data_IF_358618367391
#
_entry.id   IF_358618367391
#
_cell.length_a   1.000
_cell.length_b   1.000
_cell.length_c   1.000
_cell.angle_alpha   90.00
_cell.angle_beta   90.00
_cell.angle_gamma   90.00
#
_symmetry.space_group_name_H-M   'P 1'
#
loop_
_entity.id
_entity.type
_entity.pdbx_description
1 polymer ?
#
# COMPACT_ATOMS: atom_id res chain seq x y z
N UNK A 1 13.85 12.57 4.42
CA UNK A 1 13.60 12.85 2.70
C UNK A 1 14.64 11.78 2.24
N UNK A 2 15.78 11.72 2.74
CA UNK A 2 16.65 10.83 2.24
C UNK A 2 15.91 9.51 2.07
N UNK A 3 15.52 8.60 3.00
CA UNK A 3 14.96 7.55 3.29
C UNK A 3 13.96 7.60 2.38
N UNK A 4 13.21 8.29 2.38
CA UNK A 4 12.14 8.64 0.96
C UNK A 4 12.32 8.38 -0.26
N UNK A 5 13.59 9.03 -0.76
CA UNK A 5 14.01 9.11 -1.68
C UNK A 5 14.45 7.59 -1.91
N UNK A 6 15.11 6.93 -1.62
CA UNK A 6 16.05 5.82 -1.33
C UNK A 6 15.06 4.40 -1.66
N UNK A 7 13.97 4.68 -0.78
CA UNK A 7 12.76 4.06 -0.92
C UNK A 7 11.68 3.95 -2.80
N UNK A 8 11.79 5.13 -2.68
CA UNK A 8 11.01 5.57 -4.44
C UNK A 8 12.22 5.21 -5.58
N UNK A 9 13.70 5.01 -5.34
CA UNK A 9 14.18 4.73 -5.89
C UNK A 9 14.39 2.89 -6.26
N UNK A 10 14.34 2.19 -5.26
CA UNK A 10 13.98 0.84 -5.36
C UNK A 10 12.64 0.44 -5.50
N UNK A 11 11.64 1.01 -5.91
CA UNK A 11 10.21 1.09 -6.16
C UNK A 11 10.57 0.92 -7.54
N UNK A 12 11.15 2.12 -8.11
CA UNK A 12 11.42 2.74 -10.04
C UNK A 12 12.07 1.01 -10.17
N UNK A 13 13.35 0.89 -9.79
CA UNK A 13 14.27 -0.31 -9.91
C UNK A 13 12.89 -1.65 -10.25
N UNK A 14 12.12 -1.83 -8.92
CA UNK A 14 11.34 -2.76 -9.05
C UNK A 14 10.47 -2.76 -10.24
N UNK A 15 9.96 -1.71 -10.14
CA UNK A 15 8.70 -1.40 -11.60
C UNK A 15 9.29 -1.76 -12.66
N UNK A 16 10.54 -1.59 -13.10
CA UNK A 16 11.50 -1.35 -14.50
C UNK A 16 11.50 -3.17 -14.33
N UNK A 17 12.12 -3.81 -13.55
CA UNK A 17 12.12 -5.11 -13.31
C UNK A 17 11.00 -5.59 -13.90
N UNK A 18 9.74 -5.11 -13.60
CA UNK A 18 8.39 -6.19 -13.34
C UNK A 18 8.35 -5.57 -14.93
N UNK A 19 8.02 -4.26 -15.41
CA UNK A 19 7.74 -4.04 -16.55
C UNK A 19 8.94 -5.18 -18.06
N UNK A 20 10.02 -4.82 -18.11
CA UNK A 20 11.13 -5.55 -18.33
C UNK A 20 10.71 -7.25 -18.41
N UNK A 21 9.96 -8.32 -17.09
CA UNK A 21 9.63 -8.89 -17.02
C UNK A 21 8.28 -9.17 -17.87
N UNK A 22 7.09 -8.34 -17.57
CA UNK A 22 6.30 -8.44 -18.61
C UNK A 22 6.53 -8.55 -20.25
N UNK A 23 7.17 -7.47 -20.56
CA UNK A 23 7.42 -7.48 -21.67
C UNK A 23 8.12 -8.31 -22.17
N UNK A 24 9.81 -9.36 -21.97
CA UNK A 24 10.24 -10.48 -22.40
C UNK A 24 9.37 -11.54 -22.01
N UNK A 25 8.26 -12.00 -21.32
CA UNK A 25 7.65 -13.42 -21.28
C UNK A 25 6.23 -13.03 -22.67
N UNK A 26 6.68 -13.22 -23.89
CA UNK A 26 5.58 -12.68 -24.58
C UNK A 26 4.07 -14.07 -24.38
N UNK A 27 3.85 -14.55 -23.96
CA UNK A 27 2.75 -15.45 -23.01
C UNK A 27 1.63 -14.32 -22.19
N UNK A 28 1.97 -13.02 -21.93
CA UNK A 28 0.96 -11.98 -21.83
C UNK A 28 0.76 -11.03 -22.46
N UNK A 29 -0.70 -11.08 -22.58
CA UNK A 29 -1.75 -10.22 -23.31
C UNK A 29 -2.28 -8.83 -22.82
N UNK A 30 -1.36 -8.07 -23.30
CA UNK A 30 -1.50 -6.75 -22.72
C UNK A 30 -2.14 -6.12 -23.21
N UNK A 31 -3.11 -5.94 -22.07
CA UNK A 31 -4.86 -5.08 -22.88
C UNK A 31 -4.35 -3.31 -22.50
N UNK A 32 -5.15 -2.46 -23.20
CA UNK A 32 -4.80 -1.06 -22.92
C UNK A 32 -5.47 -0.70 -21.37
N UNK A 33 -6.18 -1.86 -20.74
CA UNK A 33 -6.45 -1.36 -19.66
C UNK A 33 -5.15 -1.54 -18.41
N UNK A 34 -4.41 -2.34 -18.65
CA UNK A 34 -2.80 -3.03 -17.93
C UNK A 34 -2.18 -1.46 -17.86
N UNK A 35 -2.31 -0.39 -19.18
CA UNK A 35 -1.37 0.72 -19.37
C UNK A 35 -1.54 1.67 -18.08
N UNK A 36 -3.29 1.61 -17.92
CA UNK A 36 -3.70 2.29 -16.98
C UNK A 36 -3.94 2.24 -15.69
N UNK A 37 -3.86 0.69 -15.26
CA UNK A 37 -3.95 0.29 -14.43
C UNK A 37 -2.93 0.30 -13.92
N UNK A 38 -1.49 -0.07 -14.23
CA UNK A 38 -0.05 -0.22 -13.12
C UNK A 38 0.20 1.08 -12.64
N UNK A 39 0.04 2.49 -13.47
CA UNK A 39 0.23 3.72 -13.00
C UNK A 39 -0.78 4.16 -11.95
N UNK A 40 -1.89 4.02 -12.18
CA UNK A 40 -2.97 4.04 -10.99
C UNK A 40 -2.84 3.31 -9.21
N UNK A 41 -2.36 1.99 -9.82
CA UNK A 41 -1.92 1.29 -8.80
C UNK A 41 -0.85 1.40 -8.15
N UNK A 42 0.39 2.00 -8.60
CA UNK A 42 1.63 2.66 -8.23
C UNK A 42 1.63 4.04 -7.58
N UNK A 43 0.38 4.96 -7.85
CA UNK A 43 -0.12 5.97 -6.86
C UNK A 43 -0.50 5.10 -5.84
N UNK A 44 -1.68 4.64 -5.87
CA UNK A 44 -2.43 4.10 -4.36
C UNK A 44 -1.44 3.38 -3.69
N UNK A 45 -0.36 2.67 -4.04
CA UNK A 45 0.62 1.80 -3.23
C UNK A 45 1.47 3.03 -2.86
N UNK A 46 2.08 4.48 -3.44
CA UNK A 46 2.30 5.46 -2.84
C UNK A 46 1.66 5.81 -1.45
N UNK A 47 0.40 6.52 -1.99
CA UNK A 47 -0.81 7.03 -0.60
C UNK A 47 -0.94 5.79 0.20
N UNK A 48 -0.97 4.05 0.26
CA UNK A 48 -1.15 3.44 1.62
C UNK A 48 0.08 3.61 2.02
N UNK A 49 1.23 3.67 1.62
CA UNK A 49 2.98 3.66 1.89
C UNK A 49 2.85 4.80 2.86
N UNK A 50 2.10 6.09 2.33
CA UNK A 50 2.71 7.52 2.78
C UNK A 50 1.80 7.39 4.11
N UNK A 51 0.15 7.70 4.27
CA UNK A 51 -0.79 6.97 4.95
C UNK A 51 -0.40 6.19 6.51
N UNK A 52 0.19 4.94 6.00
CA UNK A 52 0.74 3.95 6.80
C UNK A 52 1.98 4.92 7.89
N UNK A 53 2.66 5.45 6.59
CA UNK A 53 3.99 5.39 7.05
C UNK A 53 4.25 6.81 8.17
N UNK A 54 2.68 7.85 8.04
CA UNK A 54 3.22 9.07 8.77
C UNK A 54 2.21 8.66 10.23
N UNK A 55 1.37 8.05 10.02
CA UNK A 55 1.12 6.95 11.25
C UNK A 55 1.90 6.56 12.45
N UNK A 56 2.83 5.38 11.44
CA UNK A 56 3.92 4.92 12.26
C UNK A 56 4.59 6.25 13.09
N UNK A 57 4.79 7.32 12.01
CA UNK A 57 6.33 8.29 12.41
C UNK A 57 5.51 8.84 13.55
N UNK A 58 4.20 9.07 13.81
CA UNK A 58 3.55 9.93 14.99
C UNK A 58 3.58 9.32 16.03
N UNK A 59 3.67 7.70 15.78
CA UNK A 59 3.20 7.05 17.06
C UNK A 59 4.70 6.40 17.97
N UNK A 60 6.06 7.07 16.79
CA UNK A 60 6.87 6.59 17.32
C UNK A 60 7.90 7.65 17.79
N UNK A 61 7.21 9.28 17.15
CA UNK A 61 7.37 10.25 17.75
C UNK A 61 7.09 10.25 19.46
N UNK A 62 5.53 9.80 19.68
CA UNK A 62 4.81 9.97 21.13
C UNK A 62 5.33 9.02 21.72
N UNK A 63 5.84 8.07 21.32
CA UNK A 63 5.91 6.26 22.09
C UNK A 63 7.39 6.19 21.63
N UNK A 64 8.34 6.29 22.71
CA UNK A 64 9.79 5.85 22.65
C UNK A 64 10.44 4.57 22.11
N UNK A 65 9.41 3.36 23.04
CA UNK A 65 9.15 2.42 22.69
C UNK A 65 9.10 1.65 21.64
N UNK A 66 8.14 1.96 21.22
CA UNK A 66 7.20 1.73 19.55
C UNK A 66 8.20 1.81 18.53
N UNK A 67 9.56 2.27 18.76
CA UNK A 67 10.66 1.86 17.77
C UNK A 67 11.13 0.79 17.45
N UNK A 68 11.02 -0.31 18.80
CA UNK A 68 11.38 -1.32 18.98
C UNK A 68 9.99 -2.48 18.75
N UNK A 69 9.01 -2.21 18.87
CA UNK A 69 7.88 -2.89 17.79
C UNK A 69 7.58 -3.10 16.88
N UNK A 70 8.28 -1.82 15.71
CA UNK A 70 7.66 -1.14 14.53
C UNK A 70 8.50 -2.43 13.77
N UNK A 71 9.28 -3.03 13.86
CA UNK A 71 9.37 -3.93 13.04
C UNK A 71 8.88 -5.80 12.59
N UNK A 72 8.03 -5.77 14.28
CA UNK A 72 7.27 -6.85 14.02
C UNK A 72 5.91 -6.12 13.43
N UNK A 73 5.72 -5.27 13.52
CA UNK A 73 4.57 -4.57 13.26
C UNK A 73 4.50 -4.85 11.60
N UNK A 74 5.57 -4.31 11.35
CA UNK A 74 5.88 -4.38 9.76
C UNK A 74 6.01 -5.50 8.90
N UNK A 75 6.27 -6.72 9.96
CA UNK A 75 6.37 -8.42 9.46
C UNK A 75 5.00 -8.48 9.33
N UNK A 76 4.22 -8.34 10.38
CA UNK A 76 2.72 -8.48 10.77
C UNK A 76 2.12 -8.19 9.26
N UNK A 77 2.18 -7.07 9.49
CA UNK A 77 1.65 -6.03 7.72
C UNK A 77 1.82 -7.17 6.59
N UNK A 78 2.97 -7.77 6.49
CA UNK A 78 3.37 -8.50 5.34
C UNK A 78 2.13 -9.40 5.06
N UNK A 79 2.06 -10.67 6.30
CA UNK A 79 1.36 -11.44 5.83
C UNK A 79 -0.27 -11.06 6.29
N UNK A 80 -0.21 -10.04 7.06
CA UNK A 80 -1.84 -9.64 5.92
C UNK A 80 -2.04 -8.86 5.32
N UNK A 81 -1.37 -8.39 4.45
CA UNK A 81 -1.22 -8.38 2.73
C UNK A 81 -1.66 -9.15 2.10
N UNK A 82 -2.96 -8.96 1.74
CA UNK A 82 -3.30 -10.03 0.17
C UNK A 82 -1.81 -10.14 -0.68
N UNK A 83 -0.49 -9.99 -0.54
CA UNK A 83 0.41 -10.49 -1.05
C UNK A 83 0.74 -12.04 -1.81
N UNK A 84 0.60 -12.70 -0.49
CA UNK A 84 0.21 -14.19 -0.59
C UNK A 84 -1.02 -14.87 -0.98
N UNK A 85 -1.74 -14.58 -0.70
CA UNK A 85 -3.26 -14.46 -0.54
C UNK A 85 -4.42 -14.07 -1.55
N UNK A 86 -4.93 -15.31 -2.30
CA UNK A 86 -5.62 -14.87 -3.26
C UNK A 86 -7.30 -14.81 -2.38
N UNK A 87 -8.22 -13.57 -2.95
CA UNK A 87 -8.99 -13.20 -2.17
C UNK A 87 -10.18 -13.77 -2.88
N UNK A 88 -10.64 -14.87 -2.15
CA UNK A 88 -12.17 -15.50 -2.90
C UNK A 88 -13.32 -14.66 -2.59
N UNK A 89 -13.97 -14.28 -3.70
CA UNK A 89 -15.48 -13.37 -3.71
C UNK A 89 -16.82 -13.99 -2.48
N UNK A 90 -16.56 -15.15 -2.27
CA UNK A 90 -17.38 -16.35 -1.48
C UNK A 90 -17.25 -16.77 0.05
N UNK A 91 -15.87 -15.81 0.61
CA UNK A 91 -14.96 -16.43 1.24
C UNK A 91 -15.51 -15.30 2.70
N UNK A 92 -16.62 -15.81 3.82
CA UNK A 92 -16.68 -14.98 4.84
C UNK A 92 -15.96 -13.78 5.75
N UNK A 93 -14.28 -13.92 5.19
CA UNK A 93 -13.43 -12.76 5.56
C UNK A 93 -13.28 -11.94 4.38
N UNK A 94 -13.60 -12.00 3.00
CA UNK A 94 -14.01 -10.84 1.77
C UNK A 94 -13.55 -9.92 2.41
N UNK A 95 -14.58 -9.34 2.97
CA UNK A 95 -14.83 -7.95 3.59
C UNK A 95 -13.32 -7.31 4.62
N UNK A 96 -13.36 -8.22 5.80
CA UNK A 96 -11.63 -7.89 6.25
C UNK A 96 -10.40 -7.80 5.70
N UNK A 97 -10.51 -8.54 4.78
CA UNK A 97 -9.53 -8.09 3.56
C UNK A 97 -9.71 -7.29 2.71
N UNK A 98 -10.89 -7.09 2.54
CA UNK A 98 -10.98 -5.99 1.47
C UNK A 98 -10.92 -4.33 2.41
N UNK A 99 -10.77 -4.30 3.94
CA UNK A 99 -10.23 -3.04 4.67
C UNK A 99 -8.67 -2.78 4.47
N UNK A 100 -7.83 -4.15 3.91
CA UNK A 100 -6.60 -3.73 3.93
C UNK A 100 -6.01 -2.89 2.69
N UNK A 101 -5.47 -1.34 2.60
CA UNK A 101 -5.24 -0.42 1.71
C UNK A 101 -4.33 -0.97 0.23
N UNK A 102 -3.76 -2.11 0.55
CA UNK A 102 -3.18 -2.81 0.08
C UNK A 102 -3.94 -3.83 -1.46
N UNK A 103 -5.06 -4.20 -1.09
CA UNK A 103 -5.80 -4.72 -1.88
C UNK A 103 -5.77 -4.10 -3.21
N UNK A 104 -6.58 -3.39 -3.17
CA UNK A 104 -7.08 -2.15 -4.44
C UNK A 104 -5.40 -2.14 -5.39
N UNK A 105 -4.68 -1.77 -4.96
CA UNK A 105 -3.11 -1.50 -5.47
C UNK A 105 -2.85 -3.30 -6.15
N UNK A 106 -2.53 -4.09 -5.44
CA UNK A 106 -2.09 -5.20 -5.19
C UNK A 106 -3.06 -6.29 -6.25
N UNK A 107 -4.27 -5.93 -5.78
CA UNK A 107 -5.04 -6.62 -7.59
C UNK A 107 -5.22 -6.15 -8.48
N UNK A 108 -4.64 -4.53 -8.92
CA UNK A 108 -4.74 -3.53 -10.27
C UNK A 108 -3.26 -3.57 -10.57
N UNK A 109 -1.93 -4.73 -10.13
CA UNK A 109 -0.99 -4.93 -10.36
C UNK A 109 -1.01 -6.00 -10.95
N UNK A 110 -2.07 -7.21 -10.22
CA UNK A 110 -1.82 -9.16 -10.78
C UNK A 110 -3.14 -8.94 -11.64
N UNK A 111 -4.08 -7.89 -11.97
CA UNK A 111 -5.08 -8.05 -13.42
C UNK A 111 -4.57 -8.44 -14.69
N UNK A 112 -3.63 -7.98 -14.98
CA UNK A 112 -2.50 -8.99 -16.28
C UNK A 112 -2.13 -10.36 -16.20
N UNK A 113 -1.96 -10.75 -15.20
CA UNK A 113 -2.10 -12.00 -14.48
C UNK A 113 -3.33 -12.80 -14.56
N UNK A 114 -4.27 -12.15 -14.25
CA UNK A 114 -5.33 -13.06 -13.29
C UNK A 114 -6.54 -12.59 -14.26
N UNK A 115 -6.71 -11.59 -15.12
CA UNK A 115 -8.08 -11.29 -15.88
C UNK A 115 -9.45 -10.91 -14.67
N UNK A 116 -8.89 -10.87 -13.82
CA UNK A 116 -10.07 -10.99 -13.03
C UNK A 116 -9.70 -9.81 -11.43
N UNK A 117 -11.01 -9.24 -11.79
CA UNK A 117 -11.22 -8.01 -11.08
C UNK A 117 -12.36 -7.90 -9.99
N UNK A 118 -12.29 -7.26 -8.67
CA UNK A 118 -13.18 -7.83 -7.47
C UNK A 118 -13.44 -6.29 -7.26
N UNK A 119 -14.28 -5.44 -8.33
CA UNK A 119 -14.55 -3.83 -8.04
C UNK A 119 -14.94 -3.85 -6.53
N UNK A 120 -15.63 -4.55 -6.12
CA UNK A 120 -16.35 -4.33 -4.55
C UNK A 120 -15.14 -4.44 -3.79
N UNK A 121 -14.19 -5.00 -3.72
CA UNK A 121 -13.17 -5.23 -2.21
C UNK A 121 -11.93 -3.59 -3.16
N UNK A 122 -12.31 -3.74 -4.44
CA UNK A 122 -11.02 -2.66 -4.77
C UNK A 122 -12.04 -1.46 -3.98
N UNK A 123 -13.33 -0.89 -4.10
CA UNK A 123 -13.38 0.06 -3.63
C UNK A 123 -13.46 0.18 -2.36
N UNK A 124 -13.52 -0.74 -1.81
CA UNK A 124 -13.58 -0.71 -0.24
C UNK A 124 -12.42 -0.47 0.26
N UNK A 125 -10.85 -1.48 -0.38
CA UNK A 125 -9.59 -0.63 -0.29
C UNK A 125 -9.60 0.43 -0.53
N UNK A 126 -10.12 1.00 -1.37
CA UNK A 126 -9.46 2.84 -2.09
C UNK A 126 -10.13 3.53 -0.93
N UNK A 127 -11.31 3.30 -0.47
CA UNK A 127 -11.99 3.95 0.68
C UNK A 127 -10.78 4.07 2.32
N UNK A 128 -10.46 2.68 2.31
CA UNK A 128 -9.34 2.51 3.50
C UNK A 128 -8.47 3.33 3.20
N UNK A 129 -7.81 3.50 2.44
CA UNK A 129 -6.62 3.89 1.97
C UNK A 129 -7.28 5.15 1.91
N UNK A 130 -8.00 6.18 1.80
CA UNK A 130 -7.75 7.62 2.00
C UNK A 130 -8.27 8.21 3.20
N UNK A 131 -8.79 7.07 3.86
CA UNK A 131 -9.11 6.91 5.28
C UNK A 131 -8.17 7.22 5.88
N UNK A 132 -7.07 6.00 6.35
CA UNK A 132 -5.65 5.66 6.53
C UNK A 132 -4.86 7.34 6.56
N UNK A 133 -4.61 7.55 5.22
CA UNK A 133 -3.97 8.99 5.16
C UNK A 133 -4.67 9.95 5.47
N UNK A 134 -5.99 10.46 5.83
CA UNK A 134 -6.64 11.59 6.30
C UNK A 134 -6.13 11.42 7.86
N UNK A 135 -6.59 10.08 8.24
CA UNK A 135 -6.30 9.66 9.77
C UNK A 135 -4.54 9.64 9.95
N UNK A 136 -4.15 9.21 9.17
CA UNK A 136 -2.31 9.64 9.54
C UNK A 136 -1.48 11.00 9.39
N UNK A 137 -2.33 11.95 8.42
CA UNK A 137 -1.62 13.80 8.40
C UNK A 137 -2.69 14.11 9.39
N UNK A 138 -3.59 13.85 9.87
CA UNK A 138 -4.47 14.31 11.28
C UNK A 138 -3.46 14.43 12.29
N UNK A 139 -3.13 12.93 12.41
CA UNK A 139 -2.75 12.58 13.74
C UNK A 139 -1.28 13.24 13.80
N UNK A 140 -0.32 12.96 12.81
CA UNK A 140 0.82 13.82 12.68
C UNK A 140 1.21 15.55 12.82
N UNK A 141 0.08 16.00 12.15
CA UNK A 141 -0.46 17.38 12.30
C UNK A 141 -0.36 17.96 14.06
N UNK A 142 -0.93 16.86 14.73
CA UNK A 142 -1.26 17.20 15.89
C UNK A 142 -0.01 17.08 16.75
N UNK A 143 0.20 16.14 16.58
CA UNK A 143 1.76 15.52 17.21
C UNK A 143 2.86 16.91 16.86
N UNK A 144 2.66 17.50 16.08
CA UNK A 144 3.63 18.43 15.32
C UNK A 144 3.42 19.56 16.02
N UNK A 145 2.61 19.93 16.26
CA UNK A 145 2.10 21.06 17.29
C UNK A 145 2.37 21.21 18.79
N UNK A 146 2.29 19.56 19.13
CA UNK A 146 2.28 19.38 20.47
C UNK A 146 3.97 19.73 20.85
N UNK A 147 4.47 19.20 20.11
CA UNK A 147 6.16 19.46 19.67
C UNK A 147 6.50 20.90 19.96
N UNK A 148 6.01 21.77 18.91
CA UNK A 148 6.56 23.16 19.04
C UNK A 148 6.30 23.75 20.06
N UNK A 149 5.17 23.40 20.87
CA UNK A 149 4.89 24.09 22.21
C UNK A 149 5.54 23.79 22.99
N UNK A 150 6.92 22.80 23.36
CA UNK A 150 7.42 22.43 24.05
C UNK A 150 8.81 22.85 23.93
N UNK A 151 9.23 23.49 22.72
CA UNK A 151 10.79 23.28 22.83
C UNK A 151 10.60 25.08 22.81
#
# INVERSE_FOLDING_TARGET
ISSALSAMFDFIVCLCIYLGFIFFFKNVEIRILDIFLIPISALLLFFSAFGIGTLISALAVKYRDFRYILPFILQLLLFISPVFLLISPNSSTFFLFSLNPLVAPLQMFRYHLTHTIQWDAILISILSNFFLLFLGLRIFKKMEDYFADLS
#
